data_IF_186155536514
#
_entry.id   IF_186155536514
#
_cell.length_a   1.000
_cell.length_b   1.000
_cell.length_c   1.000
_cell.angle_alpha   90.00
_cell.angle_beta   90.00
_cell.angle_gamma   90.00
#
_symmetry.space_group_name_H-M   'P 1'
#
loop_
_entity.id
_entity.type
_entity.pdbx_description
1 polymer ?
#
# COMPACT_ATOMS: atom_id res chain seq x y z
N UNK A 1 32.69 -22.81 0.98
CA UNK A 1 32.46 -23.41 -0.05
C UNK A 1 32.93 -22.71 -1.79
N UNK A 2 33.41 -23.44 -2.22
CA UNK A 2 34.17 -22.26 -3.28
C UNK A 2 33.23 -21.82 -3.96
N UNK A 3 33.39 -20.97 -5.04
CA UNK A 3 32.01 -20.72 -6.10
C UNK A 3 32.74 -21.94 -7.60
N UNK A 4 33.43 -22.55 -7.26
CA UNK A 4 33.57 -23.61 -8.52
C UNK A 4 33.06 -24.94 -8.31
N UNK A 5 31.92 -25.34 -7.71
CA UNK A 5 31.19 -26.36 -7.71
C UNK A 5 29.83 -26.42 -8.19
N UNK A 6 29.59 -25.24 -9.01
CA UNK A 6 28.28 -24.49 -9.48
C UNK A 6 28.33 -25.26 -10.51
N UNK A 7 27.11 -25.92 -11.01
CA UNK A 7 26.99 -26.45 -12.26
C UNK A 7 26.86 -25.14 -13.34
N UNK A 8 27.19 -25.14 -14.77
CA UNK A 8 27.34 -24.35 -15.67
C UNK A 8 25.71 -23.79 -15.62
N UNK A 9 25.72 -21.78 -15.73
CA UNK A 9 24.19 -21.09 -15.85
C UNK A 9 23.44 -21.43 -14.32
N UNK A 10 24.06 -21.91 -13.01
CA UNK A 10 23.82 -21.66 -11.80
C UNK A 10 24.07 -20.70 -10.61
N UNK A 11 23.24 -20.26 -10.18
CA UNK A 11 24.00 -19.06 -8.92
C UNK A 11 23.07 -19.04 -7.93
N UNK A 12 23.75 -19.02 -7.08
CA UNK A 12 23.03 -18.75 -5.76
C UNK A 12 22.18 -17.50 -5.59
N UNK A 13 21.28 -17.58 -4.99
CA UNK A 13 19.37 -16.81 -4.96
C UNK A 13 19.11 -16.48 -3.61
N UNK A 14 19.52 -16.14 -2.43
CA UNK A 14 18.88 -15.92 -1.43
C UNK A 14 18.18 -15.59 -1.04
N UNK A 15 16.75 -15.92 -0.63
CA UNK A 15 15.27 -15.05 -0.74
C UNK A 15 15.66 -14.42 0.38
N UNK A 16 14.51 -13.43 0.80
CA UNK A 16 14.25 -12.58 1.64
C UNK A 16 14.61 -12.72 3.27
N UNK A 17 14.35 -14.08 3.30
CA UNK A 17 14.70 -14.57 4.68
C UNK A 17 16.41 -15.24 5.00
N UNK A 18 16.99 -15.22 3.78
CA UNK A 18 18.36 -15.61 4.16
C UNK A 18 18.37 -17.42 3.44
N UNK A 19 17.38 -17.73 3.07
CA UNK A 19 17.28 -18.93 2.81
C UNK A 19 17.71 -18.99 1.54
N UNK A 20 19.08 -19.87 0.96
CA UNK A 20 20.11 -20.50 0.25
C UNK A 20 18.75 -20.83 -1.01
N UNK A 21 19.14 -20.89 -2.10
CA UNK A 21 17.70 -21.08 -3.31
C UNK A 21 19.18 -21.01 -4.70
N UNK A 22 18.75 -21.58 -5.45
CA UNK A 22 20.03 -21.67 -6.69
C UNK A 22 19.09 -21.46 -8.26
N UNK A 23 19.42 -20.49 -8.84
CA UNK A 23 18.64 -20.00 -9.98
C UNK A 23 19.70 -20.37 -11.35
N UNK A 24 18.78 -20.99 -11.96
CA UNK A 24 19.48 -21.30 -13.63
C UNK A 24 18.92 -19.72 -14.67
N UNK A 25 19.78 -19.45 -15.36
CA UNK A 25 20.20 -18.35 -15.96
C UNK A 25 21.34 -18.63 -17.13
N UNK A 26 20.26 -18.58 -18.09
CA UNK A 26 21.13 -18.70 -19.24
C UNK A 26 20.68 -17.61 -20.30
N UNK A 27 21.61 -17.25 -21.09
CA UNK A 27 20.91 -16.12 -22.31
C UNK A 27 19.83 -17.09 -23.62
N UNK A 28 18.80 -16.36 -23.94
CA UNK A 28 17.90 -17.13 -24.31
C UNK A 28 17.02 -18.22 -23.67
N UNK A 29 17.07 -18.65 -22.70
CA UNK A 29 16.55 -19.41 -21.82
C UNK A 29 15.70 -18.23 -20.51
N UNK A 30 14.46 -19.32 -20.34
CA UNK A 30 13.69 -18.77 -19.62
C UNK A 30 14.38 -19.15 -18.09
N UNK A 31 14.92 -18.22 -16.99
CA UNK A 31 15.18 -18.11 -16.27
C UNK A 31 14.55 -18.81 -14.80
N UNK A 32 14.92 -19.67 -13.92
CA UNK A 32 14.12 -20.52 -13.24
C UNK A 32 14.92 -21.18 -11.97
N UNK A 33 14.29 -21.54 -10.75
CA UNK A 33 14.59 -21.99 -9.38
C UNK A 33 14.90 -23.17 -9.91
N UNK A 34 16.44 -23.67 -9.37
CA UNK A 34 15.82 -25.39 -8.91
C UNK A 34 15.77 -25.37 -7.88
N UNK A 35 15.16 -26.93 -7.53
CA UNK A 35 14.31 -27.41 -6.35
C UNK A 35 15.46 -27.54 -5.73
N UNK A 36 15.27 -27.99 -4.29
CA UNK A 36 16.18 -28.76 -3.48
C UNK A 36 17.55 -27.71 -2.95
N UNK A 37 18.71 -28.63 -2.40
CA UNK A 37 20.06 -27.80 -2.30
C UNK A 37 20.93 -28.47 -3.18
N UNK A 38 21.96 -27.78 -3.59
CA UNK A 38 23.11 -28.47 -4.09
C UNK A 38 23.43 -30.17 -3.74
N UNK A 39 23.46 -30.53 -4.18
CA UNK A 39 24.21 -32.22 -4.61
C UNK A 39 23.03 -33.13 -3.95
N UNK A 40 21.47 -32.59 -3.73
CA UNK A 40 20.31 -32.84 -4.19
C UNK A 40 20.13 -34.07 -5.40
N UNK A 41 19.40 -35.12 -5.26
CA UNK A 41 19.54 -35.80 -6.50
C UNK A 41 17.71 -34.97 -7.33
N UNK A 42 16.98 -34.33 -6.41
CA UNK A 42 16.02 -33.89 -7.26
C UNK A 42 16.60 -32.18 -8.03
N UNK A 43 17.63 -31.43 -7.20
CA UNK A 43 18.45 -30.84 -8.02
C UNK A 43 18.77 -30.94 -9.22
N UNK A 44 19.67 -32.45 -9.40
CA UNK A 44 20.79 -32.30 -10.52
C UNK A 44 19.79 -32.88 -11.33
N UNK A 45 18.02 -33.32 -11.24
CA UNK A 45 17.53 -34.68 -12.01
C UNK A 45 16.96 -32.78 -12.86
N UNK A 46 16.19 -32.04 -11.97
CA UNK A 46 15.95 -30.79 -12.39
C UNK A 46 16.72 -29.75 -13.29
N UNK A 47 17.97 -29.75 -13.05
CA UNK A 47 19.06 -29.22 -13.25
C UNK A 47 19.48 -29.76 -15.00
N UNK A 48 19.16 -31.58 -15.35
CA UNK A 48 19.74 -31.95 -16.18
C UNK A 48 18.04 -32.16 -17.40
N UNK A 49 16.93 -31.85 -17.12
CA UNK A 49 16.21 -31.65 -17.67
C UNK A 49 15.54 -30.33 -18.27
N UNK A 50 15.90 -29.17 -17.75
CA UNK A 50 16.10 -27.73 -17.57
C UNK A 50 17.43 -27.78 -19.47
N UNK A 51 18.46 -28.75 -18.85
CA UNK A 51 19.38 -28.75 -20.20
C UNK A 51 18.98 -29.39 -21.25
N UNK A 52 18.09 -30.25 -21.15
CA UNK A 52 17.12 -31.16 -22.49
C UNK A 52 15.93 -30.24 -22.81
N UNK A 53 14.84 -29.69 -22.10
CA UNK A 53 13.65 -29.42 -22.61
C UNK A 53 13.47 -28.16 -22.21
N UNK A 54 14.33 -27.31 -21.61
CA UNK A 54 14.40 -25.74 -20.76
C UNK A 54 13.44 -25.76 -20.17
N UNK A 55 12.42 -26.41 -19.31
CA UNK A 55 11.26 -26.48 -18.29
C UNK A 55 11.59 -27.09 -17.20
N UNK A 56 11.51 -26.52 -16.15
CA UNK A 56 11.67 -27.44 -14.87
C UNK A 56 10.10 -28.32 -15.53
N UNK A 57 9.89 -29.66 -14.41
CA UNK A 57 9.33 -30.42 -14.22
C UNK A 57 8.32 -29.95 -13.31
N UNK A 58 7.07 -29.18 -13.58
CA UNK A 58 6.22 -29.14 -12.68
C UNK A 58 6.02 -29.91 -11.31
N UNK A 59 6.56 -29.37 -9.87
CA UNK A 59 6.43 -30.36 -8.83
C UNK A 59 4.99 -30.99 -9.22
N UNK A 60 5.33 -32.99 -8.88
CA UNK A 60 3.79 -33.01 -8.60
C UNK A 60 2.85 -32.36 -8.55
N UNK A 61 1.66 -31.49 -9.05
CA UNK A 61 0.21 -30.68 -8.36
C UNK A 61 0.08 -32.32 -7.41
N UNK A 62 0.17 -32.07 -5.90
CA UNK A 62 -0.33 -32.92 -5.91
C UNK A 62 -1.90 -32.46 -5.82
N UNK A 63 -2.49 -33.63 -5.99
CA UNK A 63 -4.24 -34.08 -5.63
C UNK A 63 -4.65 -33.16 -5.18
N UNK A 64 -5.81 -32.09 -5.73
CA UNK A 64 -6.14 -31.21 -5.07
C UNK A 64 -7.20 -32.07 -3.63
N UNK A 65 -6.34 -31.71 -2.83
CA UNK A 65 -6.90 -32.41 -1.54
C UNK A 65 -8.31 -32.07 -1.34
N UNK A 66 -9.22 -33.37 -1.70
CA UNK A 66 -10.47 -32.85 -1.78
C UNK A 66 -11.32 -32.44 -0.52
N UNK A 67 -11.80 -31.26 -0.43
CA UNK A 67 -11.62 -30.16 1.49
C UNK A 67 -12.84 -31.07 1.92
N UNK A 68 -12.57 -31.54 3.24
CA UNK A 68 -13.60 -32.50 4.18
C UNK A 68 -15.14 -31.81 3.82
N UNK A 69 -15.61 -32.47 3.51
CA UNK A 69 -17.30 -31.55 3.78
C UNK A 69 -17.60 -30.92 5.08
N UNK A 70 -18.16 -29.58 5.06
CA UNK A 70 -18.09 -28.49 6.06
C UNK A 70 -16.70 -28.14 6.62
N UNK A 71 -15.73 -28.26 6.28
CA UNK A 71 -14.43 -28.04 7.01
C UNK A 71 -14.11 -26.47 6.63
N UNK A 72 -13.16 -25.91 7.18
CA UNK A 72 -12.55 -24.37 6.83
C UNK A 72 -12.21 -24.29 5.05
N UNK A 73 -11.52 -25.17 4.75
CA UNK A 73 -11.56 -25.07 3.13
C UNK A 73 -12.27 -25.10 2.03
N UNK A 74 -12.81 -26.18 2.60
CA UNK A 74 -14.78 -26.23 1.78
C UNK A 74 -15.50 -24.89 1.88
N UNK A 75 -15.30 -24.19 3.08
CA UNK A 75 -15.95 -23.37 3.50
C UNK A 75 -15.34 -22.32 2.49
N UNK A 76 -13.95 -22.24 2.49
CA UNK A 76 -13.43 -21.34 1.72
C UNK A 76 -13.53 -21.27 0.38
N UNK A 77 -13.55 -22.70 -0.44
CA UNK A 77 -13.63 -22.85 -1.28
C UNK A 77 -15.35 -22.34 -2.27
N UNK A 78 -16.61 -22.51 -1.18
CA UNK A 78 -17.80 -21.90 -1.59
C UNK A 78 -18.00 -20.94 -1.02
N UNK A 79 -16.89 -19.61 0.07
CA UNK A 79 -16.91 -18.37 -0.11
C UNK A 79 -16.13 -17.97 -1.26
N UNK A 80 -15.88 -18.38 -1.99
CA UNK A 80 -14.89 -17.67 -3.09
C UNK A 80 -15.72 -17.99 -4.33
N UNK A 81 -16.82 -18.48 -5.10
CA UNK A 81 -17.95 -18.29 -5.44
C UNK A 81 -19.53 -17.63 -5.28
N UNK A 82 -19.49 -17.07 -4.27
CA UNK A 82 -20.49 -16.41 -3.83
C UNK A 82 -20.18 -14.39 -4.52
N UNK A 83 -21.49 -14.26 -4.41
CA UNK A 83 -21.44 -12.71 -5.31
C UNK A 83 -20.38 -11.90 -4.34
N UNK A 84 -20.94 -12.18 -3.00
CA UNK A 84 -20.22 -11.13 -1.85
C UNK A 84 -18.42 -11.11 -2.07
N UNK A 85 -17.88 -12.45 -2.14
CA UNK A 85 -16.24 -12.35 -2.26
C UNK A 85 -16.13 -11.75 -4.10
N UNK A 86 -17.29 -12.18 -4.86
CA UNK A 86 -17.14 -11.53 -6.48
C UNK A 86 -17.04 -10.32 -6.97
N UNK A 87 -17.97 -9.85 -6.47
CA UNK A 87 -17.67 -8.02 -6.14
C UNK A 87 -16.61 -7.09 -5.40
N UNK A 88 -15.71 -8.47 -4.73
CA UNK A 88 -14.57 -7.28 -4.07
C UNK A 88 -13.62 -7.32 -5.83
N UNK A 89 -13.02 -6.19 -5.43
CA UNK A 89 -11.68 -5.93 -6.56
C UNK A 89 -10.75 -7.34 -6.70
N UNK A 90 -10.40 -7.36 -7.41
CA UNK A 90 -8.83 -8.41 -8.02
C UNK A 90 -8.19 -8.45 -7.09
N UNK A 91 -7.77 -7.31 -6.71
CA UNK A 91 -6.21 -7.39 -5.14
C UNK A 91 -6.78 -7.70 -4.44
N UNK A 92 -7.87 -7.21 -3.96
CA UNK A 92 -8.47 -7.21 -2.51
C UNK A 92 -8.98 -9.03 -2.59
N UNK A 93 -9.46 -9.39 -3.26
CA UNK A 93 -9.29 -11.31 -3.74
C UNK A 93 -7.92 -11.95 -3.50
N UNK A 94 -7.12 -11.35 -4.22
CA UNK A 94 -5.59 -11.83 -4.19
C UNK A 94 -5.01 -11.45 -2.60
N UNK A 95 -5.46 -10.62 -2.01
CA UNK A 95 -4.88 -10.45 -0.97
C UNK A 95 -5.33 -11.59 0.32
N UNK A 96 -7.10 -10.84 0.13
CA UNK A 96 -7.68 -12.06 1.26
C UNK A 96 -7.53 -13.15 1.08
N UNK A 97 -7.21 -13.97 0.07
CA UNK A 97 -7.28 -15.20 -0.25
C UNK A 97 -6.10 -16.06 -0.22
N UNK A 98 -4.69 -15.08 -0.01
CA UNK A 98 -3.38 -15.66 0.52
C UNK A 98 -3.37 -15.33 2.30
N UNK A 99 -4.48 -14.87 2.40
CA UNK A 99 -4.39 -14.47 3.87
C UNK A 99 -5.26 -15.64 4.28
N UNK A 100 -6.32 -16.38 4.21
CA UNK A 100 -6.99 -17.62 4.00
C UNK A 100 -6.57 -18.73 4.07
N UNK A 101 -5.79 -18.59 3.00
CA UNK A 101 -4.61 -19.98 2.12
C UNK A 101 -3.58 -20.20 3.39
N UNK A 102 -2.79 -19.16 3.93
CA UNK A 102 -1.80 -19.34 4.68
C UNK A 102 -2.28 -19.65 5.71
N UNK A 103 -3.27 -18.98 6.45
CA UNK A 103 -3.99 -19.39 7.73
C UNK A 103 -4.58 -20.83 7.96
N UNK A 104 -5.33 -21.50 6.97
CA UNK A 104 -5.48 -22.58 6.41
C UNK A 104 -4.61 -23.62 5.93
N UNK A 105 -3.17 -23.09 5.95
CA UNK A 105 -1.98 -23.99 5.67
C UNK A 105 -0.95 -24.36 7.26
N UNK A 106 -1.68 -23.44 8.35
CA UNK A 106 -0.74 -23.63 9.15
C UNK A 106 -1.81 -25.21 10.57
N UNK A 107 -0.61 -25.59 11.05
CA UNK A 107 -0.54 -26.90 11.28
C UNK A 107 -1.19 -26.76 12.96
N UNK A 108 -1.99 -27.42 13.56
CA UNK A 108 -2.01 -27.47 14.98
C UNK A 108 -0.64 -28.47 15.60
N UNK A 109 -0.80 -28.24 17.05
CA UNK A 109 0.34 -29.19 17.45
C UNK A 109 0.10 -30.99 16.83
N UNK A 110 -0.74 -31.51 16.48
CA UNK A 110 -1.05 -32.42 16.21
C UNK A 110 -0.37 -33.28 14.64
N UNK A 111 -0.30 -31.97 14.29
CA UNK A 111 0.27 -31.62 12.47
C UNK A 111 -1.32 -32.17 11.89
N UNK A 112 -1.87 -31.45 12.12
CA UNK A 112 -3.62 -31.42 11.45
C UNK A 112 -3.54 -30.03 11.06
N UNK A 113 -3.76 -29.58 9.78
CA UNK A 113 -4.02 -28.03 8.94
C UNK A 113 -5.36 -27.29 9.62
N UNK A 114 -5.32 -26.34 9.84
CA UNK A 114 -6.55 -25.70 9.96
C UNK A 114 -8.00 -25.59 9.47
N UNK A 115 -7.19 -25.93 7.90
CA UNK A 115 -8.45 -25.86 6.85
C UNK A 115 -9.17 -26.90 6.92
N UNK A 116 -8.86 -28.21 7.47
CA UNK A 116 -9.33 -29.40 7.58
C UNK A 116 -10.24 -29.54 9.04
N UNK A 117 -10.13 -28.49 9.90
CA UNK A 117 -11.14 -28.27 10.76
C UNK A 117 -12.69 -27.97 10.48
N UNK A 118 -13.39 -28.56 10.66
CA UNK A 118 -15.07 -28.26 10.86
C UNK A 118 -15.27 -26.66 10.99
N UNK A 119 -15.69 -25.97 9.76
CA UNK A 119 -16.22 -24.75 11.00
C UNK A 119 -17.39 -24.75 11.79
N UNK A 120 -18.14 -25.60 12.33
CA UNK A 120 -18.79 -25.78 13.31
C UNK A 120 -17.77 -25.58 14.92
N UNK A 121 -16.67 -26.50 14.50
CA UNK A 121 -15.62 -26.73 16.24
C UNK A 121 -15.20 -25.11 16.07
N UNK A 122 -14.96 -24.59 15.33
CA UNK A 122 -14.29 -22.89 15.54
C UNK A 122 -14.86 -22.29 16.49
N UNK A 123 -14.12 -21.67 17.68
CA UNK A 123 -13.99 -21.89 18.93
C UNK A 123 -13.76 -20.19 18.87
N UNK A 124 -14.36 -19.23 19.75
CA UNK A 124 -13.53 -17.96 20.62
C UNK A 124 -12.17 -17.79 20.89
N UNK A 125 -12.02 -19.10 22.13
CA UNK A 125 -10.89 -19.29 22.43
C UNK A 125 -9.86 -19.92 21.70
N UNK A 126 -10.34 -20.46 20.44
CA UNK A 126 -9.24 -21.17 19.65
C UNK A 126 -8.70 -20.15 18.69
N UNK A 127 -9.59 -19.32 18.19
CA UNK A 127 -9.04 -17.81 17.21
C UNK A 127 -8.12 -16.91 18.72
N UNK A 128 -8.87 -16.58 19.69
CA UNK A 128 -7.21 -15.70 20.27
C UNK A 128 -6.74 -16.44 21.01
N UNK A 129 -5.88 -17.85 21.31
CA UNK A 129 -4.94 -18.38 21.16
C UNK A 129 -4.28 -18.13 20.13
N UNK A 130 -4.70 -18.28 18.66
CA UNK A 130 -4.10 -17.91 17.43
C UNK A 130 -3.71 -16.33 17.47
N UNK A 131 -4.88 -15.57 17.73
CA UNK A 131 -4.69 -14.04 17.31
C UNK A 131 -3.88 -13.40 18.49
N UNK A 132 -3.42 -14.34 19.57
CA UNK A 132 -3.02 -13.66 21.18
C UNK A 132 -1.22 -13.59 20.58
N UNK A 133 -0.92 -15.30 19.51
CA UNK A 133 0.54 -15.49 19.51
C UNK A 133 0.95 -14.30 18.33
N UNK A 134 0.00 -13.76 17.98
CA UNK A 134 0.51 -12.33 16.88
C UNK A 134 0.40 -10.72 16.94
N UNK A 135 0.93 -10.99 18.88
CA UNK A 135 1.08 -9.80 19.33
C UNK A 135 2.17 -8.98 19.05
N UNK A 136 3.07 -9.62 18.38
CA UNK A 136 4.54 -9.08 17.81
C UNK A 136 3.71 -8.15 16.14
N UNK A 137 3.09 -8.92 15.99
CA UNK A 137 2.15 -8.34 14.76
C UNK A 137 0.95 -7.55 14.52
N UNK A 138 0.47 -6.78 15.19
CA UNK A 138 -0.79 -6.78 15.60
C UNK A 138 -1.73 -5.95 14.77
N UNK A 139 -1.31 -5.47 13.72
CA UNK A 139 -2.10 -4.78 12.52
C UNK A 139 -2.23 -6.44 11.27
N UNK A 140 -1.47 -7.31 11.51
CA UNK A 140 -1.06 -8.54 11.15
C UNK A 140 -2.51 -9.35 11.53
N UNK A 141 -2.97 -9.04 12.89
CA UNK A 141 -3.38 -10.29 13.50
C UNK A 141 -4.94 -9.57 13.33
N UNK A 142 -4.91 -8.07 13.21
CA UNK A 142 -6.25 -7.18 13.09
C UNK A 142 -7.00 -7.48 11.60
N UNK A 143 -6.03 -7.68 10.49
CA UNK A 143 -6.62 -7.80 9.21
C UNK A 143 -6.78 -9.80 9.26
N UNK A 144 -6.24 -10.28 9.98
CA UNK A 144 -6.49 -12.15 9.96
C UNK A 144 -8.16 -11.66 10.11
N UNK A 145 -8.03 -11.37 11.31
CA UNK A 145 -9.29 -11.24 12.29
C UNK A 145 -10.74 -10.67 11.29
N UNK A 146 -10.21 -9.56 10.60
CA UNK A 146 -11.04 -9.20 9.81
C UNK A 146 -11.49 -10.10 8.72
N UNK A 147 -10.90 -10.89 8.02
CA UNK A 147 -10.71 -11.51 6.91
C UNK A 147 -11.59 -13.11 7.09
N UNK A 148 -11.27 -13.60 8.72
CA UNK A 148 -11.87 -14.75 9.17
C UNK A 148 -13.51 -13.96 9.33
N UNK A 149 -14.02 -13.13 10.02
CA UNK A 149 -15.51 -12.90 10.24
C UNK A 149 -15.32 -12.64 8.62
N UNK A 150 -15.23 -12.78 7.82
CA UNK A 150 -16.41 -12.28 6.78
C UNK A 150 -16.33 -13.72 5.97
N UNK A 151 -15.25 -14.63 6.17
CA UNK A 151 -15.35 -16.14 5.91
C UNK A 151 -16.57 -16.89 6.99
N UNK A 152 -16.60 -16.38 8.37
CA UNK A 152 -17.35 -17.34 9.42
C UNK A 152 -18.99 -16.70 9.14
N UNK A 153 -19.16 -15.36 8.83
CA UNK A 153 -20.30 -14.87 8.11
C UNK A 153 -21.08 -15.55 7.61
N UNK A 154 -20.23 -16.43 6.03
CA UNK A 154 -20.21 -17.03 4.96
C UNK A 154 -21.06 -18.41 5.90
N UNK A 155 -20.29 -19.21 6.71
CA UNK A 155 -20.79 -20.46 7.55
C UNK A 155 -21.90 -20.13 8.17
N UNK A 156 -22.04 -18.89 8.33
CA UNK A 156 -23.55 -18.67 9.22
C UNK A 156 -24.65 -18.50 8.49
N UNK A 157 -24.55 -18.15 7.13
CA UNK A 157 -25.38 -17.64 5.96
C UNK A 157 -25.78 -19.26 5.11
N UNK A 158 -25.00 -20.11 5.39
CA UNK A 158 -24.80 -21.40 4.76
C UNK A 158 -25.40 -22.50 6.13
N UNK A 159 -25.56 -21.67 6.93
CA UNK A 159 -26.22 -22.78 8.04
C UNK A 159 -25.66 -23.65 8.82
N UNK A 160 -24.04 -23.89 8.51
CA UNK A 160 -23.44 -24.56 9.03
C UNK A 160 -22.86 -24.54 10.57
N UNK A 161 -23.56 -23.49 11.21
CA UNK A 161 -23.02 -22.37 12.39
C UNK A 161 -24.43 -21.16 12.54
N UNK A 162 -25.27 -21.06 13.92
CA UNK A 162 -25.22 -19.94 14.32
C UNK A 162 -25.13 -18.63 14.50
N UNK A 163 -23.69 -18.61 14.91
CA UNK A 163 -23.18 -17.23 15.33
C UNK A 163 -21.92 -17.20 14.37
N UNK A 164 -21.33 -16.36 14.93
CA UNK A 164 -19.67 -16.19 14.24
C UNK A 164 -18.96 -15.82 15.35
N UNK A 165 -18.44 -16.53 16.04
CA UNK A 165 -16.98 -16.63 16.76
C UNK A 165 -16.05 -15.37 16.94
N UNK A 166 -15.83 -15.37 15.30
CA UNK A 166 -14.61 -14.30 15.21
C UNK A 166 -15.00 -12.82 15.58
N UNK A 167 -16.14 -12.44 15.79
CA UNK A 167 -17.22 -11.37 15.88
C UNK A 167 -16.66 -11.21 17.62
N UNK A 168 -16.76 -12.09 18.54
CA UNK A 168 -16.40 -12.17 20.12
C UNK A 168 -15.10 -11.75 20.30
N UNK A 169 -14.06 -12.13 19.42
CA UNK A 169 -12.70 -12.17 19.85
C UNK A 169 -12.47 -10.50 20.00
N UNK A 170 -11.34 -10.25 20.98
CA UNK A 170 -10.95 -8.99 21.16
C UNK A 170 -9.71 -8.28 19.58
N UNK A 171 -9.73 -7.23 19.60
CA UNK A 171 -8.53 -6.55 18.58
C UNK A 171 -7.28 -5.68 19.37
N UNK A 172 -6.13 -6.48 18.60
CA UNK A 172 -5.35 -5.37 19.04
C UNK A 172 -5.31 -3.71 18.62
N UNK A 173 -4.92 -2.88 19.71
CA UNK A 173 -4.73 -1.70 19.08
C UNK A 173 -4.44 -1.29 18.24
N UNK A 174 -5.03 0.06 17.24
CA UNK A 174 -4.34 -0.14 15.64
C UNK A 174 -2.74 1.53 16.23
N UNK A 175 -1.70 0.98 16.04
CA UNK A 175 -0.86 1.74 16.12
C UNK A 175 -0.54 3.32 15.08
N UNK A 176 -0.10 4.12 15.36
CA UNK A 176 -0.16 5.76 14.85
C UNK A 176 -0.13 5.93 13.49
N UNK A 177 -0.27 4.45 12.84
CA UNK A 177 -0.18 4.50 10.86
C UNK A 177 1.02 5.24 10.24
N UNK A 178 1.15 5.56 9.42
CA UNK A 178 2.18 5.97 9.15
C UNK A 178 2.55 7.42 9.27
N UNK A 179 3.93 7.71 9.53
CA UNK A 179 4.59 8.71 10.12
C UNK A 179 4.02 10.11 9.46
N UNK A 180 3.32 10.90 9.87
CA UNK A 180 3.44 12.27 9.05
C UNK A 180 4.71 12.95 8.95
N UNK A 181 4.96 13.80 7.78
CA UNK A 181 6.56 14.17 7.07
C UNK A 181 6.29 15.70 8.50
N UNK A 182 6.66 16.18 9.05
CA UNK A 182 7.20 17.35 9.53
C UNK A 182 7.98 18.01 8.33
N UNK A 183 7.71 19.75 8.28
CA UNK A 183 8.20 20.60 7.44
C UNK A 183 9.79 20.59 7.41
N UNK A 184 10.75 20.21 8.95
CA UNK A 184 11.73 20.21 9.01
C UNK A 184 12.42 18.49 8.14
N UNK A 185 11.51 17.41 7.75
CA UNK A 185 11.91 16.62 7.35
C UNK A 185 11.55 16.71 5.84
N UNK A 186 10.74 17.42 5.52
CA UNK A 186 10.54 17.66 4.17
C UNK A 186 11.59 18.27 3.58
N UNK A 187 12.55 19.76 3.57
CA UNK A 187 13.21 20.22 3.91
C UNK A 187 14.61 19.95 4.02
N UNK A 188 15.10 18.81 4.98
CA UNK A 188 16.09 17.59 4.94
C UNK A 188 16.24 16.80 3.90
N UNK A 189 14.82 16.06 3.17
CA UNK A 189 14.59 15.36 1.86
C UNK A 189 15.37 16.44 0.76
N UNK A 190 14.51 17.45 0.89
CA UNK A 190 15.09 18.70 -0.33
C UNK A 190 16.74 19.21 -0.55
N UNK A 191 17.10 19.07 0.66
CA UNK A 191 18.26 19.18 0.59
C UNK A 191 19.73 18.20 0.44
N UNK A 192 19.17 16.75 0.37
CA UNK A 192 19.64 15.81 0.41
C UNK A 192 19.84 15.53 -1.29
N UNK A 193 18.02 15.44 -1.58
CA UNK A 193 18.16 15.01 -3.15
C UNK A 193 17.64 16.32 -4.11
N UNK A 194 19.11 16.64 -4.48
CA UNK A 194 18.38 17.78 -5.64
C UNK A 194 17.61 17.94 -6.44
N UNK A 195 17.25 19.25 -6.86
CA UNK A 195 16.46 19.36 -8.55
C UNK A 195 17.35 18.83 -9.44
N UNK A 196 16.12 17.77 -10.30
CA UNK A 196 16.31 16.85 -11.43
C UNK A 196 16.95 15.36 -11.38
N UNK A 197 16.81 15.18 -9.48
CA UNK A 197 16.36 13.61 -9.31
C UNK A 197 15.23 13.34 -8.80
N UNK A 198 14.80 11.98 -9.58
CA UNK A 198 13.64 11.39 -9.84
C UNK A 198 13.06 11.20 -8.25
N UNK A 199 13.81 11.03 -6.93
CA UNK A 199 13.80 11.32 -5.69
C UNK A 199 13.05 12.78 -5.94
N UNK A 200 13.36 13.92 -5.83
CA UNK A 200 13.34 15.01 -5.48
C UNK A 200 11.74 14.74 -6.79
N UNK A 201 11.51 14.75 -7.82
CA UNK A 201 10.24 14.79 -8.53
C UNK A 201 9.16 14.01 -7.75
N UNK A 202 9.52 13.11 -7.15
CA UNK A 202 8.12 11.80 -6.72
C UNK A 202 7.96 12.50 -5.25
N UNK A 203 8.89 13.10 -5.16
CA UNK A 203 8.31 14.40 -3.51
C UNK A 203 7.70 15.35 -3.95
N UNK A 204 7.62 15.98 -4.93
CA UNK A 204 7.03 17.39 -5.32
C UNK A 204 5.84 16.81 -5.61
N UNK A 205 5.56 15.77 -6.77
CA UNK A 205 3.91 15.34 -7.11
C UNK A 205 3.24 14.73 -6.05
N UNK A 206 4.18 14.05 -5.34
CA UNK A 206 3.56 13.48 -3.77
C UNK A 206 2.49 14.69 -2.90
N UNK A 207 3.59 15.62 -2.89
CA UNK A 207 2.86 16.93 -1.58
C UNK A 207 2.32 17.66 -2.48
N UNK A 208 2.29 17.87 -3.93
CA UNK A 208 1.23 18.68 -4.78
C UNK A 208 -0.10 17.85 -4.42
N UNK A 209 -0.07 16.60 -5.21
CA UNK A 209 -1.24 15.99 -5.90
C UNK A 209 -2.20 15.20 -4.26
N UNK A 210 -1.55 15.20 -3.16
CA UNK A 210 -1.49 14.36 -1.94
C UNK A 210 -2.15 12.94 -2.91
N UNK A 211 -1.54 12.55 -3.64
CA UNK A 211 -2.41 11.14 -4.50
C UNK A 211 -1.54 9.80 -3.70
N UNK A 212 -2.57 9.10 -3.37
CA UNK A 212 -2.41 7.77 -3.01
C UNK A 212 -0.93 7.02 -3.90
N UNK A 213 -0.34 6.19 -3.54
CA UNK A 213 1.08 5.59 -4.18
C UNK A 213 0.84 5.26 -5.67
N UNK A 214 -0.07 4.06 -6.08
CA UNK A 214 -0.43 3.60 -7.19
C UNK A 214 -1.20 4.83 -8.19
N UNK A 215 -1.54 6.25 -7.64
CA UNK A 215 -1.55 7.18 -8.22
C UNK A 215 0.05 7.73 -8.84
N UNK A 216 0.57 8.73 -8.06
CA UNK A 216 1.69 9.05 -8.08
C UNK A 216 2.34 8.26 -9.41
N UNK A 217 2.44 6.81 -8.99
CA UNK A 217 3.08 6.29 -10.05
C UNK A 217 2.37 6.34 -11.44
N UNK A 218 1.20 6.74 -11.66
CA UNK A 218 1.01 6.55 -12.94
C UNK A 218 0.79 7.86 -13.73
N UNK A 219 1.30 9.00 -13.00
CA UNK A 219 1.23 10.05 -13.41
C UNK A 219 1.74 10.22 -14.86
N UNK A 220 1.10 10.48 -16.53
CA UNK A 220 1.92 10.93 -17.29
C UNK A 220 1.89 12.60 -17.32
N UNK A 221 3.04 12.50 -18.33
CA UNK A 221 3.37 14.16 -19.14
C UNK A 221 2.24 14.46 -19.69
N UNK A 222 0.98 13.98 -19.95
CA UNK A 222 -0.15 14.62 -20.88
C UNK A 222 -1.55 14.94 -19.59
N UNK A 223 -1.37 14.30 -18.78
CA UNK A 223 -1.90 14.87 -16.96
C UNK A 223 -1.34 16.03 -16.65
N UNK A 224 -0.25 16.82 -17.50
CA UNK A 224 -0.11 17.97 -17.12
C UNK A 224 -1.04 18.88 -17.95
N UNK A 225 -1.79 19.73 -17.63
CA UNK A 225 -2.33 20.95 -18.67
C UNK A 225 -2.29 22.17 -18.24
N UNK A 226 -2.97 23.43 -18.63
CA UNK A 226 -2.57 24.38 -18.32
C UNK A 226 -2.01 24.96 -16.82
N UNK A 227 -0.99 24.33 -16.31
CA UNK A 227 -0.30 24.26 -15.20
C UNK A 227 -1.16 23.75 -13.93
N UNK A 228 -2.08 22.96 -14.62
CA UNK A 228 -2.45 21.89 -13.90
C UNK A 228 -1.87 20.67 -13.95
N UNK A 229 -2.19 19.64 -12.51
CA UNK A 229 -1.86 18.19 -12.68
C UNK A 229 -3.41 17.27 -12.26
N UNK A 230 -3.31 16.32 -13.12
CA UNK A 230 -4.81 15.66 -13.15
C UNK A 230 -4.32 13.98 -12.69
N UNK A 231 -5.09 14.06 -11.33
CA UNK A 231 -4.73 12.12 -10.59
C UNK A 231 -6.24 11.75 -11.15
N UNK A 232 -6.43 10.48 -11.61
CA UNK A 232 -7.29 9.58 -11.64
C UNK A 232 -7.22 8.59 -10.15
N UNK A 233 -7.87 8.56 -9.60
CA UNK A 233 -8.06 7.94 -8.35
C UNK A 233 -8.75 6.61 -8.39
N UNK A 234 -8.32 5.78 -9.04
CA UNK A 234 -8.76 4.08 -8.85
C UNK A 234 -9.37 3.62 -8.41
N UNK A 235 -9.14 3.58 -7.20
CA UNK A 235 -9.89 2.78 -5.74
C UNK A 235 -11.35 3.39 -5.66
N UNK A 236 -11.74 4.91 -5.86
CA UNK A 236 -12.61 5.77 -5.82
C UNK A 236 -13.30 5.95 -6.90
N UNK A 237 -12.80 5.88 -8.08
CA UNK A 237 -13.47 6.16 -9.47
C UNK A 237 -13.75 7.49 -9.19
N UNK A 238 -12.86 8.52 -8.69
CA UNK A 238 -12.60 9.66 -9.00
C UNK A 238 -11.27 10.50 -9.42
N UNK A 239 -11.73 11.80 -10.17
CA UNK A 239 -10.10 12.51 -10.39
C UNK A 239 -10.42 14.10 -9.72
N UNK A 240 -8.71 14.39 -9.34
CA UNK A 240 -8.37 15.74 -8.99
C UNK A 240 -7.92 16.59 -9.76
N UNK A 241 -8.15 17.82 -10.03
CA UNK A 241 -7.24 18.52 -10.81
C UNK A 241 -6.82 19.54 -9.75
N UNK A 242 -5.45 19.91 -10.08
CA UNK A 242 -5.03 20.47 -8.84
C UNK A 242 -3.88 21.60 -9.79
N UNK A 243 -3.86 22.48 -8.82
CA UNK A 243 -2.20 23.89 -9.57
C UNK A 243 -1.12 23.52 -9.21
N UNK A 244 -0.29 23.37 -10.10
CA UNK A 244 1.14 22.89 -10.02
C UNK A 244 1.99 24.25 -9.17
N UNK A 245 2.60 23.28 -8.00
CA UNK A 245 2.87 24.43 -7.21
C UNK A 245 4.97 24.70 -7.63
N UNK A 246 5.06 25.64 -7.42
CA UNK A 246 6.53 26.25 -8.32
C UNK A 246 7.48 25.24 -7.79
N UNK A 247 7.28 24.77 -6.95
CA UNK A 247 8.68 23.29 -6.22
C UNK A 247 8.35 22.29 -7.13
N UNK A 248 7.30 21.98 -7.47
CA UNK A 248 6.69 20.65 -8.56
C UNK A 248 7.23 21.25 -9.92
N UNK A 249 7.16 22.50 -10.59
CA UNK A 249 7.35 22.95 -11.36
C UNK A 249 8.76 22.94 -11.73
N UNK A 250 9.68 23.17 -10.87
CA UNK A 250 11.17 23.63 -10.81
C UNK A 250 11.65 21.87 -11.02
N UNK A 251 10.90 20.81 -10.28
CA UNK A 251 11.28 19.62 -10.30
C UNK A 251 11.60 18.91 -11.84
N UNK A 252 10.44 18.99 -12.26
CA UNK A 252 9.74 18.93 -13.58
C UNK A 252 10.93 18.85 -14.71
N UNK A 253 11.01 20.56 -14.16
CA UNK A 253 11.59 21.51 -15.52
C UNK A 253 13.05 21.04 -15.73
N UNK A 254 13.43 20.39 -14.36
CA UNK A 254 14.89 20.39 -14.23
C UNK A 254 15.39 18.73 -14.91
N UNK A 255 14.12 18.03 -15.18
CA UNK A 255 14.07 16.03 -16.14
C UNK A 255 14.92 16.71 -17.82
N UNK A 256 15.75 15.66 -17.37
CA UNK A 256 16.05 15.96 -18.88
C UNK A 256 14.24 15.54 -19.91
N UNK A 257 15.01 16.12 -21.18
CA UNK A 257 13.62 15.86 -21.84
C UNK A 257 13.81 14.65 -22.77
N UNK A 258 13.29 13.89 -22.30
CA UNK A 258 12.94 12.64 -22.80
C UNK A 258 10.79 12.18 -23.11
N UNK A 259 11.14 11.11 -24.42
CA UNK A 259 9.76 11.54 -25.19
C UNK A 259 9.46 9.68 -24.05
N UNK A 260 9.30 10.51 -22.80
CA UNK A 260 8.61 9.57 -21.74
C UNK A 260 7.13 9.73 -21.50
N UNK A 261 6.23 8.54 -21.60
CA UNK A 261 5.22 8.74 -21.14
C UNK A 261 4.59 9.51 -19.78
N UNK A 262 5.56 8.64 -18.90
CA UNK A 262 4.97 8.72 -16.91
C UNK A 262 6.19 9.48 -16.77
N UNK A 263 5.97 10.56 -15.69
CA UNK A 263 6.92 11.12 -15.45
C UNK A 263 7.35 10.54 -13.81
N UNK A 264 7.07 9.31 -13.48
CA UNK A 264 7.87 8.43 -12.34
C UNK A 264 8.61 7.41 -13.50
N UNK A 265 9.76 7.26 -13.40
CA UNK A 265 10.31 6.09 -14.17
C UNK A 265 11.56 5.56 -13.50
N UNK A 266 11.92 4.36 -13.71
CA UNK A 266 13.17 3.40 -13.33
C UNK A 266 13.72 4.48 -14.12
N UNK A 267 15.37 4.08 -14.32
CA UNK A 267 16.67 3.87 -14.81
C UNK A 267 16.39 3.52 -16.15
N UNK A 268 15.64 2.83 -16.70
CA UNK A 268 15.17 1.92 -17.61
C UNK A 268 13.91 2.57 -18.18
N UNK A 269 13.53 4.19 -18.04
CA UNK A 269 12.92 4.41 -18.76
C UNK A 269 11.24 3.66 -18.45
N UNK A 270 10.35 2.76 -17.33
CA UNK A 270 9.70 2.13 -17.56
C UNK A 270 8.92 2.82 -16.16
N UNK A 271 7.25 3.07 -16.08
CA UNK A 271 7.06 3.07 -14.83
C UNK A 271 7.92 1.64 -13.73
N UNK A 272 7.61 2.15 -12.39
CA UNK A 272 7.64 1.20 -11.44
C UNK A 272 6.54 0.32 -11.19
N UNK A 273 6.63 -0.62 -10.48
CA UNK A 273 5.52 -1.30 -9.87
C UNK A 273 4.96 -0.84 -8.72
N UNK A 274 3.62 -0.92 -8.31
CA UNK A 274 3.53 -0.27 -7.22
C UNK A 274 4.00 -0.63 -5.66
N UNK A 275 4.55 -1.29 -5.84
CA UNK A 275 5.52 -2.17 -4.68
C UNK A 275 7.05 -1.75 -4.75
N UNK A 276 7.50 -1.76 -6.81
CA UNK A 276 8.85 -1.08 -6.68
C UNK A 276 9.24 0.51 -6.03
N UNK A 277 7.78 1.42 -6.74
CA UNK A 277 7.83 2.35 -6.17
C UNK A 277 8.22 2.78 -4.84
N UNK A 278 7.11 2.11 -3.67
CA UNK A 278 7.02 1.89 -2.43
C UNK A 278 8.93 2.02 -1.75
N UNK A 279 9.43 0.26 -2.68
CA UNK A 279 10.60 0.24 -2.02
C UNK A 279 11.71 1.28 -2.09
N UNK A 280 11.41 1.91 -3.52
CA UNK A 280 12.42 3.02 -4.27
C UNK A 280 12.55 4.31 -2.83
N UNK A 281 10.99 4.52 -2.77
CA UNK A 281 10.96 5.81 -1.63
C UNK A 281 11.54 5.50 -0.65
N UNK A 282 11.32 4.31 -0.01
CA UNK A 282 12.04 3.85 1.44
C UNK A 282 13.52 4.40 1.14
N UNK A 283 14.04 3.47 0.00
CA UNK A 283 15.35 3.73 0.16
C UNK A 283 15.83 5.08 -0.30
N UNK A 284 15.05 6.03 -0.98
CA UNK A 284 15.40 7.71 -0.94
C UNK A 284 15.51 8.26 0.26
N UNK A 285 14.56 7.65 1.62
CA UNK A 285 14.15 8.31 2.57
C UNK A 285 15.80 7.98 3.40
N UNK A 286 15.68 6.33 3.45
CA UNK A 286 16.37 5.71 4.32
C UNK A 286 18.35 7.02 3.80
N UNK A 287 18.71 6.86 2.51
CA UNK A 287 19.88 7.77 2.28
C UNK A 287 19.32 9.19 2.36
N UNK A 288 18.59 9.72 2.89
CA UNK A 288 18.68 11.37 3.14
C UNK A 288 18.69 11.03 5.00
N UNK A 289 18.49 10.11 5.65
CA UNK A 289 18.44 10.16 7.19
C UNK A 289 17.11 9.86 7.66
N UNK A 290 15.91 9.82 6.91
CA UNK A 290 14.18 9.53 7.13
C UNK A 290 13.78 8.25 7.40
N UNK A 291 14.59 7.34 8.11
CA UNK A 291 14.00 5.88 7.78
C UNK A 291 12.54 5.77 8.12
N UNK A 292 12.15 6.50 9.24
CA UNK A 292 10.31 6.57 9.31
C UNK A 292 9.50 6.80 7.96
N UNK A 293 10.22 7.78 7.34
CA UNK A 293 9.40 8.68 6.42
C UNK A 293 9.00 7.28 5.10
N UNK A 294 7.59 7.63 4.64
CA UNK A 294 6.96 7.19 3.24
C UNK A 294 6.33 8.31 2.45
N UNK A 295 6.23 7.84 1.32
CA UNK A 295 5.01 8.36 0.28
C UNK A 295 3.61 8.29 0.59
N UNK A 296 3.58 7.33 1.89
CA UNK A 296 1.67 7.77 2.44
C UNK A 296 1.91 9.03 3.40
N UNK A 297 3.10 8.69 3.86
CA UNK A 297 3.42 9.94 4.87
C UNK A 297 3.48 11.84 4.54
N UNK A 298 3.06 11.70 3.26
CA UNK A 298 3.76 12.95 2.12
C UNK A 298 2.13 13.21 1.94
N UNK A 299 1.33 11.86 2.11
CA UNK A 299 -0.65 13.08 1.65
C UNK A 299 -0.87 13.27 2.97
N UNK A 300 -0.19 12.81 3.83
CA UNK A 300 -0.86 13.21 5.42
C UNK A 300 -0.12 14.60 5.44
N UNK A 301 1.19 14.66 5.46
CA UNK A 301 1.47 15.97 5.15
C UNK A 301 0.83 17.36 4.32
N UNK A 302 0.11 16.66 3.56
CA UNK A 302 -0.28 18.15 2.57
C UNK A 302 -1.96 18.04 3.03
N UNK A 303 -2.65 17.06 3.39
CA UNK A 303 -3.52 17.12 4.41
C UNK A 303 -3.59 17.72 5.39
N UNK A 304 -2.65 18.06 6.32
CA UNK A 304 -2.10 18.77 7.75
C UNK A 304 -2.00 20.19 6.91
N UNK A 305 -1.21 20.63 6.09
CA UNK A 305 -0.60 21.79 5.45
C UNK A 305 -2.47 22.49 4.85
N UNK A 306 -3.26 21.63 3.89
CA UNK A 306 -4.31 22.51 3.46
C UNK A 306 -5.23 22.84 4.77
N UNK A 307 -5.27 21.70 6.43
CA UNK A 307 -6.06 22.12 7.27
C UNK A 307 -5.50 23.13 7.93
N UNK A 308 -3.97 23.32 8.24
CA UNK A 308 -3.28 24.21 8.89
C UNK A 308 -3.71 25.98 8.23
N UNK A 309 -3.45 25.69 6.25
CA UNK A 309 -4.10 26.63 5.71
C UNK A 309 -5.45 27.57 5.82
N UNK A 310 -6.48 26.52 6.33
CA UNK A 310 -7.68 26.88 7.12
C UNK A 310 -8.49 26.48 5.70
N UNK A 311 -8.17 25.57 4.93
CA UNK A 311 -8.84 24.72 4.27
C UNK A 311 -10.45 24.33 4.97
N UNK A 312 -11.49 24.50 4.24
CA UNK A 312 -12.87 23.53 4.10
C UNK A 312 -13.04 21.81 3.98
N UNK A 313 -13.63 21.79 4.26
CA UNK A 313 -13.76 20.27 3.77
C UNK A 313 -14.15 19.34 2.39
N UNK A 314 -14.51 20.85 1.88
CA UNK A 314 -14.65 20.72 0.00
C UNK A 314 -13.33 21.48 -0.37
N UNK A 315 -12.74 21.89 0.23
CA UNK A 315 -11.65 22.12 -0.48
C UNK A 315 -10.18 21.01 -0.28
N UNK A 316 -10.34 20.49 0.65
CA UNK A 316 -9.39 19.24 1.45
C UNK A 316 -9.36 17.88 0.56
N UNK A 317 -10.92 18.09 0.29
CA UNK A 317 -11.26 16.68 -0.35
C UNK A 317 -11.45 16.88 -1.91
N UNK A 318 -11.32 18.29 -2.69
CA UNK A 318 -11.18 18.45 -4.03
C UNK A 318 -9.35 18.44 -4.19
N UNK A 319 -8.73 18.49 -3.34
CA UNK A 319 -6.89 18.57 -3.61
C UNK A 319 -6.96 16.75 -3.08
N UNK A 320 -6.99 16.18 -2.26
CA UNK A 320 -6.84 14.94 -1.54
C UNK A 320 -7.78 13.64 -2.23
N UNK A 321 -8.86 14.23 -3.16
CA UNK A 321 -9.83 13.12 -3.63
C UNK A 321 -10.38 12.51 -2.30
N UNK A 322 -10.82 12.42 -1.19
CA UNK A 322 -11.31 11.66 -0.45
C UNK A 322 -12.96 11.98 -0.37
N UNK A 323 -13.55 10.39 -0.45
CA UNK A 323 -15.03 10.68 -0.46
C UNK A 323 -15.40 11.09 0.50
N UNK A 324 -14.95 10.53 1.68
CA UNK A 324 -15.99 11.27 3.05
C UNK A 324 -15.13 12.46 3.42
N UNK A 325 -16.12 13.35 3.99
CA UNK A 325 -15.30 14.84 4.76
C UNK A 325 -14.90 13.89 6.38
N UNK A 326 -15.31 13.19 6.68
CA UNK A 326 -14.60 12.92 8.43
C UNK A 326 -13.34 12.22 7.49
N UNK A 327 -13.06 11.79 6.84
CA UNK A 327 -11.42 11.71 6.83
C UNK A 327 -10.67 13.18 6.46
N UNK A 328 -11.24 14.54 5.71
CA UNK A 328 -10.36 15.58 6.00
C UNK A 328 -10.50 16.23 7.45
N UNK A 329 -11.66 16.10 7.98
CA UNK A 329 -11.96 16.52 9.17
C UNK A 329 -11.10 16.16 10.03
N UNK A 330 -11.41 15.05 10.43
CA UNK A 330 -10.16 14.59 11.45
C UNK A 330 -8.36 14.79 10.91
N UNK A 331 -7.91 15.78 9.78
CA UNK A 331 -6.17 16.40 9.89
C UNK A 331 -6.77 17.74 10.32
N UNK A 332 -8.14 18.36 10.37
CA UNK A 332 -8.40 20.11 10.86
C UNK A 332 -8.67 19.54 12.41
N UNK A 333 -8.96 18.87 12.84
CA UNK A 333 -9.55 18.53 14.35
C UNK A 333 -8.02 18.36 15.08
N UNK A 334 -7.11 18.29 13.71
CA UNK A 334 -5.55 18.33 14.66
C UNK A 334 -4.52 19.09 14.09
N UNK A 335 -5.32 20.51 13.51
CA UNK A 335 -4.37 21.64 13.18
C UNK A 335 -3.99 22.22 13.92
N UNK A 336 -2.53 22.57 13.90
CA UNK A 336 -2.56 23.72 15.02
C UNK A 336 -3.78 24.93 15.59
N UNK A 337 -4.62 25.10 16.41
CA UNK A 337 -5.85 25.89 16.62
C UNK A 337 -5.23 27.14 16.83
N UNK A 338 -3.94 27.30 17.45
CA UNK A 338 -3.24 28.57 18.00
C UNK A 338 -3.29 29.28 16.63
N UNK A 339 -2.58 28.71 15.12
CA UNK A 339 -2.05 29.55 14.23
C UNK A 339 -3.89 29.58 13.56
N UNK A 340 -4.51 28.79 13.74
CA UNK A 340 -5.81 28.94 12.72
C UNK A 340 -6.67 30.49 13.04
N UNK A 341 -6.34 30.47 14.88
CA UNK A 341 -7.60 31.53 15.59
C UNK A 341 -6.41 32.43 14.81
N UNK A 342 -4.90 32.74 15.18
CA UNK A 342 -4.42 33.70 14.84
C UNK A 342 -4.64 34.20 13.31
N UNK A 343 -5.07 33.42 12.13
CA UNK A 343 -5.11 33.84 10.83
C UNK A 343 -6.53 34.06 10.94
N UNK A 344 -7.17 33.72 11.15
CA UNK A 344 -8.89 34.04 11.61
C UNK A 344 -9.31 35.69 12.38
N UNK A 345 -8.47 35.75 13.00
CA UNK A 345 -8.16 37.24 13.50
C UNK A 345 -7.34 38.01 12.49
N UNK A 346 -6.31 37.96 12.09
CA UNK A 346 -6.08 38.39 10.82
C UNK A 346 -6.90 39.09 9.94
N UNK A 347 -8.00 38.00 9.35
CA UNK A 347 -8.56 37.96 8.28
C UNK A 347 -9.83 38.81 8.86
N UNK A 348 -10.25 38.98 10.42
CA UNK A 348 -11.10 40.17 10.38
C UNK A 348 -10.83 41.56 11.32
N UNK A 349 -9.75 41.28 11.32
CA UNK A 349 -8.76 43.21 11.59
C UNK A 349 -9.32 44.30 10.42
N UNK A 350 -9.43 43.82 9.59
CA UNK A 350 -9.21 44.83 8.22
C UNK A 350 -11.37 45.07 8.20
N UNK A 351 -11.93 44.25 8.61
CA UNK A 351 -13.41 44.45 9.27
C UNK A 351 -14.24 45.28 9.66
N UNK A 352 -13.11 44.62 11.25
CA UNK A 352 -13.59 45.51 12.35
C UNK A 352 -12.77 47.30 12.41
N UNK A 353 -12.09 47.22 11.85
CA UNK A 353 -10.78 48.30 11.70
C UNK A 353 -11.43 49.62 10.59
N UNK A 354 -12.24 48.80 9.85
CA UNK A 354 -13.18 49.32 8.95
C UNK A 354 -14.15 50.67 9.42
N UNK A 355 -13.33 51.97 9.83
CA UNK A 355 -14.08 53.01 10.43
C UNK A 355 -15.56 52.90 9.56
N UNK A 356 -16.81 53.41 10.08
CA UNK A 356 -18.01 53.70 8.83
C UNK A 356 -17.39 55.44 8.17
N UNK A 357 -17.61 55.00 7.05
CA UNK A 357 -17.28 56.77 6.32
C UNK A 357 -18.54 57.08 7.16
N UNK A 358 -17.71 58.56 7.33
CA UNK A 358 -18.59 59.69 7.65
C UNK A 358 -19.60 59.97 6.52
N UNK A 359 -21.01 60.09 6.83
CA UNK A 359 -21.80 60.76 5.49
C UNK A 359 -21.88 62.13 5.45
N UNK A 360 -20.78 62.72 4.84
CA UNK A 360 -20.79 63.86 4.00
C UNK A 360 -22.28 64.21 4.25
N UNK A 361 -22.85 64.96 5.28
CA UNK A 361 -24.19 65.31 5.19
C UNK A 361 -24.22 66.56 4.48
N UNK A 362 -24.65 66.66 3.22
CA UNK A 362 -25.09 68.32 2.38
C UNK A 362 -26.23 68.67 3.62
N UNK A 363 -25.57 69.95 3.84
CA UNK A 363 -26.53 71.19 4.57
C UNK A 363 -27.30 71.39 3.35
N UNK A 364 -28.73 71.58 3.19
CA UNK A 364 -29.23 72.33 2.10
C UNK A 364 -29.87 73.62 2.78
N UNK A 365 -28.60 74.27 2.32
CA UNK A 365 -29.39 76.10 2.69
C UNK A 365 -30.13 76.68 0.95
#
# INVERSE_FOLDING_TARGET
MMMSDLPPNVRPAPDRHGKMRYRFRRKGWKSQYLPGQLGDAEFHRAYAKILESGEIPAAPIAAPVRAKPRSLDDLFAKFKKTIRWQKKGARTQLVQGRILQRFMDREDKKGRRYGSRPAADVTVGWLENILSQMHETPAAANVLRKVLAGLMDQAVRMEWRSDNPVRLTDTFEEGPGFHDWTDEEIAQYRAYHKVGTMARLTLELALNTAARRCNVNKIERDHIKAGRITVAHAKNNNETSVRMLATTKAALDALPAAPIKYLITTQFGKPFSDAGLGNRVRKWCDDAGLPQCSLHGLRKAMSRHLAESGATDAEGQAVTGHKKAETFAYYRSKANRTALADKAMSNLEPLIDAQPKKSDGKSND
#
